data_IF_153331305281
#
_entry.id   IF_153331305281
#
_cell.length_a   1.000
_cell.length_b   1.000
_cell.length_c   1.000
_cell.angle_alpha   90.00
_cell.angle_beta   90.00
_cell.angle_gamma   90.00
#
_symmetry.space_group_name_H-M   'P 1'
#
loop_
_entity.id
_entity.type
_entity.pdbx_description
1 polymer ?
#
# COMPACT_ATOMS: atom_id res chain seq x y z
N UNK A 1 7.95 15.54 -10.49
CA UNK A 1 7.51 14.18 -9.82
C UNK A 1 7.04 14.92 -8.22
N UNK A 2 5.48 14.90 -7.78
CA UNK A 2 5.02 15.96 -6.71
C UNK A 2 4.81 15.19 -5.69
N UNK A 3 6.10 15.69 -5.05
CA UNK A 3 6.55 15.07 -3.72
C UNK A 3 5.32 16.01 -2.62
N UNK A 4 4.63 16.44 -2.81
CA UNK A 4 3.54 16.73 -2.25
C UNK A 4 2.83 16.40 -0.42
N UNK A 5 3.09 15.08 -0.40
CA UNK A 5 2.60 14.31 0.83
C UNK A 5 3.69 14.26 1.73
N UNK A 6 4.69 14.76 1.54
CA UNK A 6 6.22 14.10 1.91
C UNK A 6 6.46 14.48 3.60
N UNK A 7 6.27 13.28 4.43
CA UNK A 7 6.63 14.34 6.21
C UNK A 7 7.43 15.14 5.88
N UNK A 8 8.70 15.05 5.36
CA UNK A 8 9.87 16.76 5.46
C UNK A 8 9.37 17.90 5.36
N UNK A 9 8.18 18.31 4.89
CA UNK A 9 7.75 19.72 4.37
C UNK A 9 6.19 20.06 5.27
N UNK A 10 6.73 18.85 6.55
CA UNK A 10 5.47 19.02 7.49
C UNK A 10 6.60 19.27 9.36
N UNK A 11 7.49 18.72 8.73
CA UNK A 11 8.72 19.14 10.08
C UNK A 11 9.23 20.18 9.88
N UNK A 12 8.89 21.11 10.65
CA UNK A 12 9.79 22.53 10.78
C UNK A 12 10.06 22.97 9.08
N UNK A 13 8.77 23.47 8.24
CA UNK A 13 9.64 24.26 7.24
C UNK A 13 10.28 25.93 7.60
N UNK A 14 11.38 26.07 7.02
CA UNK A 14 11.95 27.11 7.38
C UNK A 14 11.33 28.44 6.70
N UNK A 15 9.98 28.36 5.67
CA UNK A 15 9.46 29.02 5.56
C UNK A 15 7.35 28.27 5.64
N UNK A 16 6.86 29.55 4.88
CA UNK A 16 5.44 28.87 5.59
C UNK A 16 4.98 27.92 3.85
N UNK A 17 4.57 26.47 4.42
CA UNK A 17 3.79 25.49 3.58
C UNK A 17 2.85 25.37 4.17
N UNK A 18 1.77 25.71 3.08
CA UNK A 18 0.32 25.57 3.31
C UNK A 18 0.19 23.81 2.54
N UNK A 19 0.16 23.02 3.25
CA UNK A 19 -0.78 21.35 2.59
C UNK A 19 -2.35 21.82 2.57
N UNK A 20 -2.45 21.18 1.24
CA UNK A 20 -3.88 21.33 0.89
C UNK A 20 -3.95 19.87 1.17
N UNK A 21 -3.56 18.88 0.74
CA UNK A 21 -4.12 17.62 0.90
C UNK A 21 -3.15 16.84 2.23
N UNK A 22 -3.82 15.49 2.52
CA UNK A 22 -3.65 14.35 3.37
C UNK A 22 -1.82 14.34 3.26
N UNK A 23 -1.30 13.43 4.63
CA UNK A 23 -0.07 13.37 4.28
C UNK A 23 -0.04 11.91 3.80
N UNK A 24 1.24 11.22 3.30
CA UNK A 24 0.97 9.98 2.88
C UNK A 24 0.91 9.03 4.29
N UNK A 25 1.09 9.36 5.44
CA UNK A 25 1.21 8.86 6.52
C UNK A 25 -0.63 8.80 6.81
N UNK A 26 -1.35 9.91 7.16
CA UNK A 26 -2.85 10.03 7.28
C UNK A 26 -3.92 9.39 6.22
N UNK A 27 -3.07 8.63 4.94
CA UNK A 27 -3.87 8.55 3.91
C UNK A 27 -4.04 6.52 4.62
N UNK A 28 -2.51 6.60 4.83
CA UNK A 28 -2.29 5.17 5.07
C UNK A 28 -3.14 5.04 6.16
N UNK A 29 -3.00 5.24 7.23
CA UNK A 29 -3.77 5.54 8.40
C UNK A 29 -5.51 5.49 8.17
N UNK A 30 -6.20 5.79 7.47
CA UNK A 30 -7.07 5.89 6.77
C UNK A 30 -8.01 4.70 5.86
N UNK A 31 -6.73 4.21 5.45
CA UNK A 31 -6.78 3.11 4.44
C UNK A 31 -6.48 2.02 5.28
N UNK A 32 -6.07 1.43 6.24
CA UNK A 32 -5.90 0.78 7.75
C UNK A 32 -7.05 0.63 8.46
N UNK A 33 -7.96 1.84 9.10
CA UNK A 33 -8.71 2.36 9.63
C UNK A 33 -10.03 1.24 8.68
N UNK A 34 -10.11 2.05 7.43
CA UNK A 34 -11.02 1.17 6.39
C UNK A 34 -10.96 0.04 6.43
N UNK A 35 -10.27 -0.82 6.09
CA UNK A 35 -9.69 -2.12 6.12
C UNK A 35 -10.32 -3.06 7.50
N UNK A 36 -10.00 -2.32 8.54
CA UNK A 36 -10.31 -3.19 9.54
C UNK A 36 -11.39 -2.70 10.40
N UNK A 37 -11.75 -1.47 10.76
CA UNK A 37 -12.68 -1.06 11.49
C UNK A 37 -13.87 -1.57 10.31
N UNK A 38 -14.30 -0.91 9.57
CA UNK A 38 -15.65 -0.96 8.59
C UNK A 38 -15.69 -2.65 8.36
N UNK A 39 -14.60 -3.10 7.22
CA UNK A 39 -14.78 -4.37 6.53
C UNK A 39 -14.09 -5.31 7.70
N UNK A 40 -13.72 -5.38 8.61
CA UNK A 40 -13.33 -6.50 9.43
C UNK A 40 -12.03 -7.47 9.35
N UNK A 41 -11.30 -7.12 8.21
CA UNK A 41 -9.89 -7.69 7.69
C UNK A 41 -8.77 -6.93 8.69
N UNK A 42 -8.28 -8.00 9.60
CA UNK A 42 -7.14 -8.29 10.35
C UNK A 42 -5.77 -8.65 9.57
N UNK A 43 -6.02 -9.47 8.96
CA UNK A 43 -5.00 -10.27 7.99
C UNK A 43 -4.43 -9.34 7.06
N UNK A 44 -3.87 -8.48 6.82
CA UNK A 44 -3.50 -7.35 5.66
C UNK A 44 -2.22 -8.24 5.13
N UNK A 45 -2.16 -8.00 3.69
CA UNK A 45 -1.02 -8.36 3.03
C UNK A 45 -0.54 -7.07 2.28
N UNK A 46 0.40 -6.62 1.64
CA UNK A 46 1.38 -5.29 1.10
C UNK A 46 1.86 -5.78 0.20
N UNK A 47 1.29 -5.14 -1.32
CA UNK A 47 2.42 -5.35 -2.67
C UNK A 47 2.54 -3.85 -2.82
N UNK A 48 3.91 -3.78 -3.08
CA UNK A 48 4.82 -2.56 -2.89
C UNK A 48 5.37 -2.65 -4.06
N UNK A 49 5.67 -1.52 -4.86
CA UNK A 49 6.59 -1.00 -5.90
C UNK A 49 8.02 -0.93 -5.31
N UNK A 50 8.95 -1.17 -5.65
CA UNK A 50 10.41 -1.46 -5.51
C UNK A 50 11.42 -0.20 -5.64
N UNK A 51 10.35 1.19 -5.58
CA UNK A 51 11.51 1.92 -5.65
C UNK A 51 11.06 3.26 -4.65
N UNK A 52 11.62 4.15 -4.44
CA UNK A 52 11.61 5.39 -3.09
C UNK A 52 10.20 5.32 -2.12
N UNK A 53 9.40 5.42 -3.24
CA UNK A 53 7.79 6.16 -3.15
C UNK A 53 7.50 4.61 -2.75
N UNK A 54 7.55 3.71 -3.03
CA UNK A 54 7.22 2.52 -2.39
C UNK A 54 7.29 2.19 -1.01
N UNK A 55 9.19 2.29 -0.81
CA UNK A 55 9.67 2.44 0.05
C UNK A 55 8.79 3.29 1.56
N UNK A 56 8.67 4.61 1.15
CA UNK A 56 8.09 5.58 1.83
C UNK A 56 6.56 5.10 2.49
N UNK A 57 5.93 4.51 1.56
CA UNK A 57 4.64 4.45 1.38
C UNK A 57 4.26 2.95 2.36
N UNK A 58 5.28 1.83 2.14
CA UNK A 58 5.39 1.12 3.30
C UNK A 58 5.88 1.35 4.44
N UNK A 59 6.66 2.43 4.80
CA UNK A 59 6.43 2.81 6.07
C UNK A 59 5.41 3.23 6.27
N UNK A 60 4.86 3.96 5.68
CA UNK A 60 3.21 4.85 6.71
C UNK A 60 2.23 3.46 6.79
N UNK A 61 2.36 2.47 5.99
CA UNK A 61 1.39 1.56 5.97
C UNK A 61 1.74 0.62 6.90
N UNK A 62 3.03 -0.25 7.43
CA UNK A 62 3.56 -0.60 8.14
C UNK A 62 3.27 0.39 10.07
N UNK A 63 3.22 1.62 9.97
CA UNK A 63 3.08 2.17 11.13
C UNK A 63 1.42 2.18 11.43
N UNK A 64 0.85 2.45 10.47
CA UNK A 64 -0.92 2.32 10.22
C UNK A 64 -1.07 0.69 11.13
N UNK A 65 -0.68 0.14 10.22
CA UNK A 65 -1.38 -1.36 10.82
C UNK A 65 -0.59 -1.94 12.54
N UNK A 66 0.30 -1.22 12.38
CA UNK A 66 1.21 -1.08 14.03
C UNK A 66 0.59 -0.38 15.51
N UNK A 67 -0.08 0.74 14.60
CA UNK A 67 -1.32 1.59 15.50
C UNK A 67 -2.82 0.70 15.74
N UNK A 68 -3.06 -0.44 14.79
CA UNK A 68 -4.03 -0.77 14.95
C UNK A 68 -3.45 -2.59 15.84
N UNK A 69 -2.45 -2.49 16.40
CA UNK A 69 -1.89 -3.79 17.17
C UNK A 69 -1.31 -4.98 15.79
N UNK A 70 -1.73 -4.63 14.66
CA UNK A 70 -1.20 -5.80 13.60
C UNK A 70 -0.01 -5.28 13.06
N UNK A 71 0.74 -6.72 12.26
CA UNK A 71 1.71 -6.48 11.20
C UNK A 71 1.12 -7.25 10.34
N UNK A 72 1.91 -6.44 8.91
CA UNK A 72 1.54 -7.31 7.32
C UNK A 72 2.05 -8.27 7.71
N UNK A 73 1.01 -9.47 6.88
CA UNK A 73 1.05 -10.83 6.80
C UNK A 73 2.50 -11.18 5.57
N UNK A 74 2.40 -10.72 4.55
CA UNK A 74 3.19 -10.73 3.76
C UNK A 74 3.48 -9.38 3.14
N UNK A 75 4.39 -9.35 2.61
CA UNK A 75 4.95 -7.99 2.23
C UNK A 75 5.20 -7.78 0.57
N UNK A 76 4.87 -7.85 -0.70
CA UNK A 76 5.27 -8.79 -1.84
C UNK A 76 5.90 -7.62 -2.85
N UNK A 77 7.14 -7.27 -3.47
CA UNK A 77 7.54 -6.28 -3.82
C UNK A 77 7.80 -6.83 -5.38
N UNK A 78 7.53 -5.94 -6.34
CA UNK A 78 7.15 -5.80 -7.31
C UNK A 78 8.49 -4.70 -7.98
N UNK A 79 9.36 -4.88 -9.62
CA UNK A 79 9.84 -3.95 -9.81
C UNK A 79 9.68 -2.62 -10.90
N UNK A 80 9.82 -1.70 -10.79
CA UNK A 80 9.27 -0.76 -11.46
C UNK A 80 9.06 -0.70 -13.00
N UNK A 81 8.53 -0.40 -14.04
CA UNK A 81 8.12 -0.30 -15.13
C UNK A 81 8.56 -2.12 -16.12
N UNK A 82 7.78 -3.12 -15.09
CA UNK A 82 7.65 -4.47 -14.81
C UNK A 82 6.45 -5.11 -14.43
N UNK A 83 5.41 -6.05 -15.13
CA UNK A 83 4.48 -6.84 -15.15
C UNK A 83 4.59 -8.11 -13.85
N UNK A 84 6.09 -8.05 -13.55
CA UNK A 84 6.66 -9.50 -12.91
C UNK A 84 6.32 -9.26 -11.61
N UNK A 85 4.58 -9.77 -11.27
CA UNK A 85 4.22 -9.64 -9.84
C UNK A 85 3.65 -10.76 -9.02
N UNK A 86 3.85 -11.79 -10.34
CA UNK A 86 3.71 -13.45 -10.41
C UNK A 86 4.03 -13.91 -8.43
N UNK A 87 5.58 -13.41 -8.37
CA UNK A 87 6.63 -13.98 -7.15
C UNK A 87 5.55 -13.06 -5.87
N UNK A 88 5.39 -11.67 -6.39
CA UNK A 88 4.51 -11.11 -4.97
C UNK A 88 3.59 -11.94 -5.11
N UNK A 89 2.36 -11.95 -6.08
CA UNK A 89 1.19 -13.01 -5.91
C UNK A 89 1.28 -14.62 -4.91
N UNK A 90 2.76 -15.18 -5.45
CA UNK A 90 2.91 -16.54 -4.39
C UNK A 90 2.68 -15.99 -2.70
N UNK A 91 3.63 -15.03 -2.95
CA UNK A 91 4.28 -14.89 -1.45
C UNK A 91 3.19 -14.60 -0.94
N UNK A 92 2.05 -13.42 -1.43
CA UNK A 92 0.85 -13.09 -0.58
C UNK A 92 -0.41 -14.24 -0.54
N UNK A 93 -0.31 -15.12 -1.49
CA UNK A 93 -1.72 -15.83 -1.39
C UNK A 93 -0.97 -17.15 -0.67
N UNK A 94 0.43 -17.15 -0.40
CA UNK A 94 0.70 -18.40 1.07
C UNK A 94 0.60 -17.91 2.21
N UNK A 95 0.55 -16.02 2.90
CA UNK A 95 0.49 -15.83 3.51
C UNK A 95 -1.07 -15.50 4.46
N UNK A 96 -2.12 -16.26 4.30
CA UNK A 96 -3.53 -16.45 4.56
C UNK A 96 -4.20 -14.86 4.86
N UNK A 97 -3.56 -13.76 3.49
CA UNK A 97 -4.58 -12.69 4.06
C UNK A 97 -5.78 -12.99 3.36
N UNK A 98 -6.50 -12.03 4.45
CA UNK A 98 -7.87 -11.45 3.65
C UNK A 98 -7.98 -10.24 2.91
N UNK A 99 -7.33 -9.25 3.14
CA UNK A 99 -7.00 -7.82 2.14
C UNK A 99 -5.66 -8.22 2.23
N UNK A 100 -5.47 -6.68 0.57
CA UNK A 100 -4.01 -6.41 0.04
C UNK A 100 -4.27 -4.92 0.20
N UNK A 101 -3.56 -4.53 0.88
CA UNK A 101 -3.28 -3.31 0.11
C UNK A 101 -2.00 -2.92 -0.67
N UNK A 102 -2.19 -2.05 -1.95
CA UNK A 102 -1.51 -2.16 -2.93
C UNK A 102 -0.89 -0.53 -2.95
N UNK A 103 0.46 -0.33 -3.45
CA UNK A 103 0.81 0.56 -3.66
C UNK A 103 1.85 0.41 -4.81
N UNK A 104 1.63 1.03 -6.01
CA UNK A 104 2.15 1.23 -7.67
C UNK A 104 1.87 1.93 -8.50
N UNK A 105 2.11 1.43 -9.81
CA UNK A 105 1.93 1.98 -11.12
C UNK A 105 0.11 1.30 -11.36
N UNK A 106 -0.18 1.89 -12.04
CA UNK A 106 -1.84 1.25 -12.08
C UNK A 106 -2.21 -0.13 -13.03
N UNK A 107 -1.50 0.01 -14.13
CA UNK A 107 -0.70 -1.39 -14.96
C UNK A 107 -0.18 -2.72 -14.02
N UNK A 108 0.80 -2.80 -13.18
CA UNK A 108 0.82 -3.58 -13.13
C UNK A 108 0.00 -4.33 -11.56
N UNK A 109 -0.49 -3.22 -10.99
CA UNK A 109 -1.39 -3.60 -10.19
C UNK A 109 -2.59 -3.71 -10.88
N UNK A 110 -3.47 -3.76 -11.79
CA UNK A 110 -4.32 -4.13 -12.35
C UNK A 110 -3.75 -5.45 -13.24
N UNK A 111 -3.17 -5.84 -13.59
CA UNK A 111 -2.50 -6.89 -13.75
C UNK A 111 -2.44 -7.82 -12.58
N UNK A 112 -2.04 -7.90 -11.38
CA UNK A 112 -1.45 -8.45 -10.20
C UNK A 112 -3.47 -8.53 -9.67
N UNK A 113 -4.50 -7.99 -9.82
CA UNK A 113 -5.39 -8.17 -9.63
C UNK A 113 -6.36 -9.46 -10.43
N UNK A 114 -6.03 -9.40 -11.80
CA UNK A 114 -6.22 -10.16 -12.91
C UNK A 114 -5.82 -11.57 -12.73
N UNK A 115 -4.82 -11.47 -12.31
CA UNK A 115 -4.16 -13.01 -12.02
C UNK A 115 -4.10 -13.42 -10.72
N UNK A 116 -4.81 -12.72 -10.21
CA UNK A 116 -5.50 -12.73 -8.18
C UNK A 116 -6.60 -14.02 -8.49
N UNK A 117 -7.17 -13.27 -9.15
CA UNK A 117 -8.82 -13.33 -9.66
C UNK A 117 -8.57 -15.01 -10.53
N UNK A 118 -7.89 -14.85 -11.45
CA UNK A 118 -7.58 -16.21 -12.09
C UNK A 118 -7.35 -17.56 -10.83
N UNK A 119 -6.49 -16.93 -10.05
CA UNK A 119 -6.42 -18.26 -8.88
C UNK A 119 -7.38 -18.38 -8.20
N UNK A 120 -8.50 -18.08 -8.45
CA UNK A 120 -9.33 -18.01 -7.63
C UNK A 120 -9.45 -17.66 -5.82
N UNK A 121 -8.03 -16.52 -5.83
CA UNK A 121 -7.96 -16.01 -4.22
C UNK A 121 -8.75 -15.27 -3.67
N UNK A 122 -9.99 -15.38 -3.23
CA UNK A 122 -10.58 -14.37 -2.13
C UNK A 122 -10.27 -13.44 -1.67
N UNK A 123 -9.61 -11.98 -1.85
CA UNK A 123 -8.74 -11.38 -1.38
C UNK A 123 -9.62 -10.10 -1.69
N UNK A 124 -9.81 -9.30 -0.52
CA UNK A 124 -10.23 -8.02 -0.88
C UNK A 124 -9.29 -7.11 -1.48
N UNK A 125 -9.26 -6.13 -2.50
CA UNK A 125 -8.01 -5.46 -2.94
C UNK A 125 -8.49 -4.32 -2.93
N UNK A 126 -7.72 -2.95 -2.25
CA UNK A 126 -7.58 -2.03 -1.67
C UNK A 126 -6.68 -1.74 -2.55
N UNK A 127 -6.67 -0.15 -3.27
CA UNK A 127 -5.08 0.35 -3.92
C UNK A 127 -5.56 2.06 -3.34
N UNK A 128 -4.41 2.61 -2.79
CA UNK A 128 -3.86 3.69 -2.04
C UNK A 128 -3.67 4.92 -3.43
N UNK A 129 -2.90 4.28 -3.71
CA UNK A 129 -1.90 5.01 -4.81
C UNK A 129 -1.79 4.52 -6.07
N UNK A 130 -2.60 5.40 -6.72
CA UNK A 130 -2.17 4.91 -8.59
C UNK A 130 -1.83 6.29 -9.02
N UNK A 131 -0.31 6.26 -8.96
CA UNK A 131 0.31 7.26 -9.61
C UNK A 131 0.24 7.08 -11.16
N UNK A 132 -0.56 8.25 -12.10
CA UNK A 132 -0.56 8.20 -13.46
C UNK A 132 1.12 8.33 -13.94
#
# INVERSE_FOLDING_TARGET
>A
MHYTGTAFLRKKPSFNVFNLGASYLDEAIEQINYLVDELGHYQIALLIQADEFGITLQKSLTTALKMKGSTPQAIGRFRRNTYEVEKALKLINKANATAVAMVGTFKPLAHFIHLSQKKQTVCLYLCLFCVK
#
